data_IF_294380227872
#
_entry.id   IF_294380227872
#
_cell.length_a   1.000
_cell.length_b   1.000
_cell.length_c   1.000
_cell.angle_alpha   90.00
_cell.angle_beta   90.00
_cell.angle_gamma   90.00
#
_symmetry.space_group_name_H-M   'P 1'
#
loop_
_entity.id
_entity.type
_entity.pdbx_description
1 polymer ?
#
# COMPACT_ATOMS: atom_id res chain seq x y z
N UNK A 1 -19.98 -29.74 -1.50
CA UNK A 1 -18.90 -29.87 -0.07
C UNK A 1 -17.54 -28.98 -0.74
N UNK A 2 -17.11 -28.22 0.65
CA UNK A 2 -16.25 -27.22 0.93
C UNK A 2 -14.86 -28.55 0.19
N UNK A 3 -14.25 -28.15 -0.60
CA UNK A 3 -12.88 -28.54 -0.42
C UNK A 3 -12.06 -28.29 0.48
N UNK A 4 -11.53 -29.17 1.38
CA UNK A 4 -10.88 -29.01 2.11
C UNK A 4 -9.55 -28.93 1.71
N UNK A 5 -8.31 -28.50 2.41
CA UNK A 5 -7.26 -28.60 1.53
C UNK A 5 -6.32 -29.02 3.31
N UNK A 6 -5.81 -29.87 2.30
CA UNK A 6 -4.81 -30.58 3.51
C UNK A 6 -3.10 -29.84 3.17
N UNK A 7 -2.83 -28.87 2.76
CA UNK A 7 -1.56 -28.65 2.41
C UNK A 7 -1.06 -27.84 3.77
N UNK A 8 0.07 -28.07 4.16
CA UNK A 8 0.44 -27.53 5.64
C UNK A 8 0.75 -26.05 5.36
N UNK A 9 0.45 -25.29 6.73
CA UNK A 9 0.46 -24.26 6.73
C UNK A 9 1.46 -23.63 7.94
N UNK A 10 1.98 -22.60 7.17
CA UNK A 10 2.95 -22.25 8.17
C UNK A 10 2.70 -20.59 8.70
N UNK A 11 2.77 -20.30 10.13
CA UNK A 11 2.85 -18.80 10.57
C UNK A 11 4.34 -18.44 10.81
N UNK A 12 4.73 -17.29 11.25
CA UNK A 12 5.85 -16.70 11.65
C UNK A 12 6.55 -17.51 12.89
N UNK A 13 5.32 -17.97 13.52
CA UNK A 13 5.94 -18.52 14.77
C UNK A 13 6.71 -19.82 14.84
N UNK A 14 6.40 -20.42 13.49
CA UNK A 14 6.71 -22.01 13.20
C UNK A 14 8.12 -22.22 12.46
N UNK A 15 8.39 -21.05 12.04
CA UNK A 15 9.74 -20.95 11.58
C UNK A 15 10.88 -19.82 11.93
N UNK A 16 12.63 -20.01 11.86
CA UNK A 16 13.50 -19.33 12.14
C UNK A 16 14.49 -18.92 10.89
N UNK A 17 14.75 -18.19 11.02
CA UNK A 17 16.06 -17.86 9.98
C UNK A 17 17.30 -18.66 10.67
N UNK A 18 17.78 -19.32 9.97
CA UNK A 18 19.11 -19.97 9.72
C UNK A 18 20.40 -18.93 9.69
N UNK A 19 21.19 -18.69 10.52
CA UNK A 19 22.37 -17.47 10.52
C UNK A 19 23.52 -18.10 8.95
N UNK A 20 23.68 -17.45 8.57
CA UNK A 20 24.78 -17.75 7.37
C UNK A 20 26.02 -16.68 7.59
N UNK A 21 27.14 -17.70 7.72
CA UNK A 21 28.81 -16.78 7.88
C UNK A 21 28.42 -14.84 6.87
N UNK A 22 29.03 -14.24 7.32
CA UNK A 22 28.92 -12.75 6.88
C UNK A 22 30.08 -12.03 6.61
N UNK A 23 30.54 -11.01 5.79
CA UNK A 23 31.77 -10.14 5.96
C UNK A 23 31.40 -8.90 7.06
N UNK A 24 30.04 -8.81 6.84
CA UNK A 24 29.67 -7.33 7.63
C UNK A 24 30.41 -7.25 9.34
N UNK A 25 30.75 -6.22 9.83
CA UNK A 25 31.26 -6.63 11.14
C UNK A 25 30.16 -5.83 12.41
N UNK A 26 29.42 -4.93 11.66
CA UNK A 26 28.59 -4.29 12.62
C UNK A 26 27.02 -4.01 11.59
N UNK A 27 26.45 -4.23 12.68
CA UNK A 27 24.42 -4.12 11.95
C UNK A 27 24.73 -2.48 11.27
N UNK A 28 25.36 -1.45 11.94
CA UNK A 28 25.19 0.31 11.12
C UNK A 28 25.62 -0.40 9.48
N UNK A 29 26.30 -1.49 9.22
CA UNK A 29 26.53 -1.85 7.76
C UNK A 29 25.45 -2.24 6.94
N UNK A 30 24.18 -2.40 7.56
CA UNK A 30 23.28 -3.11 6.87
C UNK A 30 22.68 -1.67 6.21
N UNK A 31 22.06 -1.86 4.99
CA UNK A 31 21.53 -1.08 4.41
C UNK A 31 19.77 -1.73 4.25
N UNK A 32 19.07 -0.59 4.86
CA UNK A 32 17.70 -1.72 4.91
C UNK A 32 16.59 -0.66 3.06
N UNK A 33 17.44 0.16 2.34
CA UNK A 33 16.29 0.76 1.66
C UNK A 33 16.40 0.05 0.46
N UNK A 34 14.96 0.02 -0.50
CA UNK A 34 15.06 -0.35 -1.54
C UNK A 34 14.70 0.04 -2.42
N UNK A 35 14.92 -0.11 -3.40
CA UNK A 35 14.41 0.30 -5.11
C UNK A 35 13.47 -0.49 -5.66
N UNK A 36 12.56 0.30 -6.03
CA UNK A 36 11.42 -0.58 -6.65
C UNK A 36 11.12 -0.19 -7.98
N UNK A 37 11.15 -1.07 -9.25
CA UNK A 37 10.23 -0.05 -10.23
C UNK A 37 8.88 -1.25 -10.53
N UNK A 38 7.71 -0.24 -10.14
CA UNK A 38 6.60 -0.95 -10.35
C UNK A 38 5.80 -1.04 -11.56
N UNK A 39 5.32 -2.64 -12.07
CA UNK A 39 5.28 -2.81 -12.99
C UNK A 39 4.21 -1.91 -13.88
N UNK A 40 2.97 -1.81 -13.80
CA UNK A 40 1.89 -1.16 -14.49
C UNK A 40 1.90 0.61 -14.17
N UNK A 41 2.07 0.93 -13.11
CA UNK A 41 2.37 2.64 -13.16
C UNK A 41 3.93 2.78 -13.53
N UNK A 42 4.61 2.08 -13.67
CA UNK A 42 6.66 2.63 -14.03
C UNK A 42 7.33 3.12 -13.07
N UNK A 43 6.02 3.97 -12.00
CA UNK A 43 7.20 5.01 -10.83
C UNK A 43 7.91 3.92 -10.65
N UNK A 44 8.98 4.68 -9.73
CA UNK A 44 9.84 4.01 -9.21
C UNK A 44 10.03 4.59 -7.54
N UNK A 45 10.31 3.48 -6.74
CA UNK A 45 9.88 3.90 -5.11
C UNK A 45 11.24 3.11 -4.56
N UNK A 46 11.74 3.98 -3.42
CA UNK A 46 13.50 4.23 -3.35
C UNK A 46 12.82 4.59 -1.60
N UNK A 47 13.07 3.65 -0.40
CA UNK A 47 12.29 3.54 0.83
C UNK A 47 12.66 2.45 1.66
N UNK A 48 12.40 2.42 3.01
CA UNK A 48 12.29 1.19 3.84
C UNK A 48 10.98 0.62 3.75
N UNK A 49 10.82 -0.51 2.98
CA UNK A 49 9.14 -1.11 2.88
C UNK A 49 8.87 -1.59 3.79
N UNK A 50 8.48 -0.43 5.33
CA UNK A 50 7.44 -1.01 5.98
C UNK A 50 6.80 0.05 6.34
N UNK A 51 5.31 0.04 5.96
CA UNK A 51 4.01 0.40 5.75
C UNK A 51 2.99 0.43 7.26
N UNK A 52 2.61 1.64 7.61
CA UNK A 52 2.16 1.85 8.79
C UNK A 52 0.41 1.60 7.99
N UNK A 53 -0.30 0.74 8.43
CA UNK A 53 -1.50 0.09 8.27
C UNK A 53 -2.73 1.47 8.24
N UNK A 54 -3.65 1.44 6.96
CA UNK A 54 -4.48 2.06 6.67
C UNK A 54 -5.82 1.90 7.98
N UNK A 55 -5.54 1.78 9.18
CA UNK A 55 -6.30 2.60 10.47
C UNK A 55 -6.45 3.55 10.90
N UNK A 56 -7.46 3.87 11.17
CA UNK A 56 -8.00 5.04 12.27
C UNK A 56 -6.95 5.00 12.84
N UNK A 57 -6.19 4.38 13.97
CA UNK A 57 -5.86 4.46 14.93
C UNK A 57 -4.36 4.63 14.16
N UNK A 58 -3.48 4.12 13.17
CA UNK A 58 -1.96 3.29 13.24
C UNK A 58 -1.97 4.69 11.78
N UNK A 59 -2.57 4.79 10.62
CA UNK A 59 -2.37 5.14 9.09
C UNK A 59 -2.84 7.01 9.21
N UNK A 60 -2.45 7.46 10.67
CA UNK A 60 -2.95 9.08 10.46
C UNK A 60 -2.21 9.73 10.03
N UNK A 61 -1.97 10.97 9.98
CA UNK A 61 -1.02 12.23 9.78
C UNK A 61 0.63 12.15 9.99
N UNK A 62 -0.31 12.54 11.17
CA UNK A 62 1.19 12.59 12.88
C UNK A 62 1.69 11.32 12.45
N UNK A 63 1.83 10.35 12.10
CA UNK A 63 2.53 8.90 12.17
C UNK A 63 2.82 9.16 11.00
N UNK A 64 2.51 9.76 9.40
CA UNK A 64 3.01 9.72 8.35
C UNK A 64 4.38 10.88 8.84
N UNK A 65 4.10 11.96 9.29
CA UNK A 65 5.28 13.12 9.60
C UNK A 65 6.39 12.00 10.59
N UNK A 66 5.92 11.25 11.32
CA UNK A 66 7.42 10.25 12.32
C UNK A 66 7.82 9.58 10.94
N UNK A 67 7.26 9.04 10.22
CA UNK A 67 7.69 8.00 9.51
C UNK A 67 8.40 8.45 8.12
N UNK A 68 8.00 9.55 7.50
CA UNK A 68 8.67 9.98 6.61
C UNK A 68 10.13 10.30 6.70
N UNK A 69 10.72 10.76 7.93
CA UNK A 69 11.46 11.05 8.12
C UNK A 69 12.37 9.77 8.65
N UNK A 70 12.12 8.80 8.74
CA UNK A 70 12.98 7.51 8.43
C UNK A 70 12.68 6.45 6.83
N UNK A 71 12.38 7.59 6.19
CA UNK A 71 11.94 7.00 4.77
C UNK A 71 10.83 5.19 4.57
N UNK A 72 9.75 5.77 5.76
CA UNK A 72 9.21 4.96 5.86
C UNK A 72 8.04 5.55 5.37
N UNK A 73 6.97 4.53 4.90
CA UNK A 73 5.59 4.74 4.16
C UNK A 73 4.38 4.40 4.81
N UNK A 74 3.47 5.27 5.06
CA UNK A 74 1.99 5.38 5.35
C UNK A 74 0.54 5.56 4.46
N UNK A 75 -0.08 4.24 4.30
CA UNK A 75 -1.28 4.33 4.33
C UNK A 75 -2.14 4.74 4.63
N UNK A 76 -3.12 6.11 4.75
CA UNK A 76 -3.27 6.90 5.14
C UNK A 76 -4.84 6.78 5.07
N UNK A 77 -5.39 6.23 6.53
CA UNK A 77 -6.87 5.62 7.21
C UNK A 77 -8.25 6.73 5.65
N UNK A 78 -9.01 5.82 5.73
CA UNK A 78 -9.91 6.51 4.22
C UNK A 78 -11.05 7.74 5.18
N UNK A 79 -10.57 8.10 6.36
CA UNK A 79 -11.64 8.81 7.23
C UNK A 79 -11.44 10.48 6.81
N UNK A 80 -10.02 11.05 6.65
CA UNK A 80 -10.08 12.37 6.31
C UNK A 80 -10.92 12.77 5.25
N UNK A 81 -10.60 14.51 5.51
CA UNK A 81 -11.64 14.90 4.43
C UNK A 81 -10.74 15.67 3.19
N UNK A 82 -10.95 15.66 2.07
CA UNK A 82 -10.80 16.36 1.29
C UNK A 82 -9.71 17.70 1.81
N UNK A 83 -9.99 18.80 2.49
CA UNK A 83 -9.48 19.58 3.12
C UNK A 83 -8.54 19.41 4.33
N UNK A 84 -8.23 18.31 4.69
CA UNK A 84 -7.58 17.88 5.85
C UNK A 84 -6.69 17.16 5.06
N UNK A 85 -6.48 16.37 3.74
CA UNK A 85 -5.35 16.11 2.98
C UNK A 85 -4.74 17.38 2.27
N UNK A 86 -5.38 18.46 1.78
CA UNK A 86 -5.14 19.84 1.20
C UNK A 86 -4.20 20.26 2.43
N UNK A 87 -4.40 20.63 3.74
CA UNK A 87 -4.22 21.06 4.85
C UNK A 87 -3.06 20.30 5.00
N UNK A 88 -2.72 18.94 5.00
CA UNK A 88 -1.73 18.31 5.42
C UNK A 88 -0.48 18.55 4.26
N UNK A 89 -1.14 18.52 3.05
CA UNK A 89 0.69 18.27 2.14
C UNK A 89 0.89 19.92 1.54
N UNK A 90 -0.08 21.02 2.24
CA UNK A 90 0.44 22.27 1.90
C UNK A 90 1.50 22.23 3.44
N UNK A 91 1.44 21.70 4.84
CA UNK A 91 2.25 21.90 6.07
C UNK A 91 3.18 20.84 5.91
N UNK A 92 3.06 19.67 5.09
CA UNK A 92 4.22 18.81 4.94
C UNK A 92 4.43 17.80 3.82
N UNK A 93 4.78 18.54 2.73
CA UNK A 93 4.97 18.52 1.45
C UNK A 93 6.17 17.47 1.44
N UNK A 94 7.14 17.01 2.06
CA UNK A 94 8.25 15.61 2.29
C UNK A 94 6.94 14.61 2.63
N UNK A 95 6.40 14.65 3.32
CA UNK A 95 5.44 13.21 3.63
C UNK A 95 5.01 13.03 2.38
N UNK A 96 4.70 13.79 1.13
CA UNK A 96 3.75 13.17 0.07
C UNK A 96 4.01 12.04 -1.06
N UNK A 97 5.96 11.58 -0.44
CA UNK A 97 6.28 10.61 -1.13
C UNK A 97 6.19 9.77 -0.91
N UNK A 98 5.71 9.08 0.49
CA UNK A 98 5.54 8.23 0.84
C UNK A 98 4.37 7.80 1.33
N UNK A 99 3.20 8.41 1.04
CA UNK A 99 2.14 7.99 1.58
C UNK A 99 1.11 7.84 0.37
N UNK A 100 0.11 6.98 0.88
CA UNK A 100 -1.11 6.26 -0.31
C UNK A 100 -2.42 6.56 0.28
N UNK A 101 -3.44 7.68 -0.42
CA UNK A 101 -4.85 7.54 0.02
C UNK A 101 -5.65 5.96 -0.24
N UNK A 102 -6.11 6.06 1.09
CA UNK A 102 -6.74 4.52 0.86
C UNK A 102 -8.01 4.73 0.81
N UNK A 103 -9.15 3.66 -0.27
CA UNK A 103 -10.20 3.84 -0.03
C UNK A 103 -10.58 2.00 -0.60
N UNK A 104 -12.23 2.35 0.06
CA UNK A 104 -13.18 0.78 -0.27
C UNK A 104 -13.68 1.21 -2.02
N UNK A 105 -14.53 -0.01 -2.02
CA UNK A 105 -14.94 -0.16 -2.97
C UNK A 105 -16.24 0.38 -3.77
N UNK A 106 -17.20 1.47 -2.70
CA UNK A 106 -18.07 1.97 -2.87
C UNK A 106 -17.78 2.92 -3.82
N UNK A 107 -19.01 3.57 -4.43
CA UNK A 107 -19.23 4.58 -5.42
C UNK A 107 -18.72 5.87 -4.75
N UNK A 108 -19.11 6.16 -3.20
CA UNK A 108 -18.64 7.70 -2.31
C UNK A 108 -16.83 7.35 -1.71
N UNK A 109 -16.46 6.29 -1.85
CA UNK A 109 -15.04 6.36 -0.97
C UNK A 109 -14.39 6.33 -2.81
N UNK A 110 -14.89 6.22 -3.96
CA UNK A 110 -14.10 6.49 -5.15
C UNK A 110 -14.62 8.32 -5.45
N UNK A 111 -15.38 8.25 -5.41
CA UNK A 111 -15.62 9.96 -5.61
C UNK A 111 -14.59 10.80 -4.56
N UNK A 112 -14.38 10.38 -3.36
CA UNK A 112 -13.91 10.79 -2.37
C UNK A 112 -12.19 10.66 -2.52
N UNK A 113 -12.04 9.57 -2.82
CA UNK A 113 -10.38 9.21 -3.89
C UNK A 113 -10.08 10.65 -4.64
N UNK A 114 -10.93 10.50 -5.50
CA UNK A 114 -10.93 11.28 -7.24
C UNK A 114 -10.62 12.62 -6.51
N UNK A 115 -11.28 13.38 -5.44
CA UNK A 115 -11.44 14.45 -5.03
C UNK A 115 -9.96 14.82 -4.40
N UNK A 116 -9.48 13.75 -3.37
CA UNK A 116 -8.41 14.02 -2.42
C UNK A 116 -6.91 13.96 -3.66
N UNK A 117 -6.90 13.19 -4.95
CA UNK A 117 -6.08 12.47 -6.12
C UNK A 117 -5.71 14.17 -6.63
N UNK A 118 -7.45 15.03 -7.56
CA UNK A 118 -7.12 16.22 -7.84
C UNK A 118 -6.63 17.34 -6.86
N UNK A 119 -7.05 17.26 -5.80
CA UNK A 119 -6.73 18.41 -4.92
C UNK A 119 -5.12 18.06 -4.23
N UNK A 120 -4.42 17.24 -4.62
CA UNK A 120 -3.13 16.75 -4.41
C UNK A 120 -2.28 15.72 -5.26
N UNK A 121 -2.13 16.69 -6.38
CA UNK A 121 -1.40 15.78 -7.62
C UNK A 121 -0.39 15.31 -7.33
N UNK A 122 0.73 15.41 -5.61
CA UNK A 122 1.48 15.27 -5.61
C UNK A 122 1.37 13.33 -5.11
N UNK A 123 0.22 12.89 -4.71
CA UNK A 123 0.57 12.09 -4.42
C UNK A 123 0.41 11.26 -5.58
N UNK A 124 1.14 9.93 -5.34
CA UNK A 124 1.39 8.58 -6.14
C UNK A 124 0.95 7.67 -6.13
N UNK A 125 0.19 7.28 -4.86
CA UNK A 125 -0.01 5.99 -4.40
C UNK A 125 -1.55 5.68 -3.67
N UNK A 126 -2.37 5.09 -4.17
CA UNK A 126 -3.71 4.26 -4.41
C UNK A 126 -3.13 2.95 -3.65
N UNK A 127 -3.92 2.63 -2.45
CA UNK A 127 -4.34 1.65 -1.31
C UNK A 127 -5.51 1.12 -1.25
N UNK A 128 -5.97 0.59 -2.06
CA UNK A 128 -7.43 0.20 -2.35
C UNK A 128 -7.72 -1.54 -1.58
N UNK A 129 -8.75 -1.19 -0.42
CA UNK A 129 -8.57 -2.31 0.66
C UNK A 129 -10.11 -2.59 1.19
N UNK A 130 -10.16 -3.83 0.82
CA UNK A 130 -11.17 -4.68 1.01
C UNK A 130 -10.77 -5.54 1.74
N UNK A 131 -12.33 -6.36 2.63
CA UNK A 131 -12.35 -7.71 3.75
C UNK A 131 -12.33 -8.41 2.59
N UNK A 132 -12.43 -8.47 1.36
CA UNK A 132 -12.73 -9.79 0.59
C UNK A 132 -12.35 -9.15 -0.66
N UNK A 133 -11.09 -9.03 -1.20
CA UNK A 133 -10.51 -8.94 -2.78
C UNK A 133 -10.44 -10.27 -3.59
N UNK A 134 -11.31 -11.39 -2.73
CA UNK A 134 -11.88 -12.27 -3.83
C UNK A 134 -12.95 -11.97 -4.88
N UNK A 135 -13.74 -11.03 -4.99
CA UNK A 135 -14.75 -10.44 -5.56
C UNK A 135 -14.94 -9.79 -6.81
N UNK A 136 -15.14 -10.47 -7.80
CA UNK A 136 -15.59 -9.76 -9.16
C UNK A 136 -15.64 -8.40 -9.09
N UNK A 137 -16.76 -8.17 -8.37
CA UNK A 137 -16.92 -6.35 -7.91
C UNK A 137 -15.85 -5.92 -7.65
N UNK A 138 -14.80 -6.35 -7.02
CA UNK A 138 -13.48 -5.39 -7.06
C UNK A 138 -12.33 -5.59 -7.77
N UNK A 139 -12.36 -6.62 -8.60
CA UNK A 139 -11.53 -6.41 -10.07
C UNK A 139 -11.45 -5.62 -10.31
N UNK A 140 -13.09 -5.40 -11.01
CA UNK A 140 -13.84 -4.86 -11.96
C UNK A 140 -13.33 -3.02 -11.36
N UNK A 141 -13.40 -2.85 -9.97
CA UNK A 141 -13.42 -1.75 -9.20
C UNK A 141 -11.83 -1.51 -9.35
N UNK A 142 -10.99 -2.53 -9.22
CA UNK A 142 -9.47 -2.21 -8.93
C UNK A 142 -9.18 -1.65 -11.12
N UNK A 143 -9.51 -2.36 -11.91
CA UNK A 143 -9.42 -1.83 -13.65
C UNK A 143 -9.95 -0.63 -13.32
N UNK A 144 -11.36 -0.16 -12.74
CA UNK A 144 -11.96 1.58 -13.09
C UNK A 144 -11.12 2.39 -12.49
N UNK A 145 -10.18 2.10 -11.66
CA UNK A 145 -9.08 3.10 -10.64
C UNK A 145 -8.11 2.94 -11.39
N UNK A 146 -7.13 1.89 -11.81
CA UNK A 146 -6.39 1.89 -12.89
C UNK A 146 -6.33 2.66 -14.50
N UNK A 147 -7.65 2.58 -15.08
CA UNK A 147 -7.85 3.28 -15.80
C UNK A 147 -8.27 4.71 -15.61
N UNK A 148 -8.71 5.10 -14.38
CA UNK A 148 -8.76 6.86 -14.02
C UNK A 148 -7.15 7.50 -13.66
N UNK A 149 -5.96 6.32 -12.99
CA UNK A 149 -5.10 7.19 -12.17
C UNK A 149 -4.12 5.83 -13.31
N UNK A 150 -3.46 5.91 -14.86
CA UNK A 150 -2.60 5.20 -15.17
C UNK A 150 -1.24 4.92 -14.69
N UNK A 151 -1.13 6.19 -14.10
CA UNK A 151 0.66 6.93 -13.27
C UNK A 151 0.44 6.72 -11.74
N UNK A 152 -0.78 5.98 -11.15
CA UNK A 152 -0.46 6.15 -10.06
C UNK A 152 0.04 4.41 -9.42
N UNK A 153 0.60 4.33 -8.77
CA UNK A 153 1.04 2.92 -8.21
C UNK A 153 0.05 2.47 -7.20
N UNK A 154 -0.26 1.34 -7.42
CA UNK A 154 -1.73 0.74 -6.90
C UNK A 154 -1.43 -0.49 -5.82
N UNK A 155 -1.67 -0.09 -4.62
CA UNK A 155 -1.77 -1.40 -3.44
C UNK A 155 -3.39 -1.91 -3.64
N UNK A 156 -3.52 -2.80 -3.63
CA UNK A 156 -4.40 -4.07 -3.74
C UNK A 156 -4.77 -5.21 -2.25
N UNK A 157 -5.38 -4.77 -0.96
CA UNK A 157 -5.70 -6.13 -0.52
C UNK A 157 -6.89 -6.03 0.10
N UNK A 158 -7.90 -7.31 0.81
CA UNK A 158 -6.44 -8.52 1.20
C UNK A 158 -7.17 -9.50 0.44
N UNK A 159 -5.91 -10.01 0.17
CA UNK A 159 -6.19 -11.56 -0.41
C UNK A 159 -5.38 -12.36 0.23
N UNK A 160 -5.99 -13.68 0.59
CA UNK A 160 -4.75 -14.95 1.26
C UNK A 160 -4.86 -15.77 0.04
N UNK A 161 -3.48 -15.43 -0.28
CA UNK A 161 -3.29 -17.06 -1.41
C UNK A 161 -3.47 -17.49 -1.75
N UNK A 162 -4.23 -17.60 -3.13
CA UNK A 162 -4.42 -18.56 -4.03
C UNK A 162 -3.68 -17.60 -5.34
N UNK A 163 -2.13 -18.65 -5.07
CA UNK A 163 -1.39 -17.73 -6.56
C UNK A 163 -2.50 -17.03 -7.63
N UNK A 164 -3.24 -17.92 -8.31
CA UNK A 164 -4.16 -17.82 -9.55
C UNK A 164 -4.96 -16.64 -9.24
N UNK A 165 -5.47 -16.30 -8.48
CA UNK A 165 -6.03 -14.87 -8.34
C UNK A 165 -5.32 -13.45 -7.89
N UNK A 166 -4.04 -13.84 -7.25
CA UNK A 166 -2.91 -12.38 -7.14
C UNK A 166 -2.69 -12.29 -8.92
N UNK A 167 -2.34 -13.18 -9.71
CA UNK A 167 -2.08 -13.05 -11.15
C UNK A 167 -2.81 -11.88 -11.41
N UNK A 168 -4.44 -12.23 -11.65
CA UNK A 168 -5.61 -11.49 -11.94
C UNK A 168 -5.27 -9.94 -11.53
N UNK A 169 -5.00 -9.54 -10.19
CA UNK A 169 -4.76 -8.59 -9.76
C UNK A 169 -3.82 -7.54 -9.73
N UNK A 170 -2.13 -8.98 -9.98
CA UNK A 170 -1.33 -8.23 -10.21
C UNK A 170 -0.86 -7.81 -11.32
N UNK A 171 -1.72 -8.11 -12.35
CA UNK A 171 -1.62 -7.48 -13.87
C UNK A 171 -2.98 -6.18 -13.56
N UNK A 172 -3.24 -5.63 -12.73
CA UNK A 172 -4.07 -4.70 -12.83
C UNK A 172 -2.73 -3.15 -12.07
N UNK A 173 -2.20 -4.02 -11.01
CA UNK A 173 -1.63 -3.08 -10.11
C UNK A 173 0.00 -2.85 -9.93
#
# INVERSE_FOLDING_TARGET
MPRVDADLKLDFKDVLFRPKRSSLKSRSEVDLQRTFTFRNSKQTYIGIPIIAANMDTTGTFEMAQVLSKHTLFTAIHKHYSVEDWKNFAASHPECLEHVAASSGSSSADLEKLCAILEAVPALKYICLDVANGYSEYFVEFVKKVREKFPKHTIMVGKTVLLVKKCLKIQLLC
#
